data_IF_958576435086
#
_entry.id   IF_958576435086
#
_cell.length_a   1.000
_cell.length_b   1.000
_cell.length_c   1.000
_cell.angle_alpha   90.00
_cell.angle_beta   90.00
_cell.angle_gamma   90.00
#
_symmetry.space_group_name_H-M   'P 1'
#
loop_
_entity.id
_entity.type
_entity.pdbx_description
1 polymer ?
#
# COMPACT_ATOMS: atom_id res chain seq x y z
N UNK A 1 26.28 31.80 -4.79
CA UNK A 1 27.33 31.51 -4.16
C UNK A 1 28.41 30.51 -4.81
N UNK A 2 29.38 30.85 -5.00
CA UNK A 2 30.45 30.50 -6.19
C UNK A 2 30.84 28.80 -5.42
N UNK A 3 30.90 28.14 -5.92
CA UNK A 3 31.55 26.82 -5.76
C UNK A 3 32.54 26.62 -4.64
N UNK A 4 33.36 27.79 -5.12
CA UNK A 4 34.98 27.73 -3.66
C UNK A 4 33.95 28.09 -2.26
N UNK A 5 33.63 28.95 -2.41
CA UNK A 5 32.57 29.39 -1.10
C UNK A 5 31.88 27.96 -0.49
N UNK A 6 31.27 26.74 -1.14
CA UNK A 6 30.76 26.55 -0.92
C UNK A 6 31.69 25.10 0.18
N UNK A 7 32.85 24.99 -0.73
CA UNK A 7 34.17 24.33 0.17
C UNK A 7 35.00 24.73 0.83
N UNK A 8 34.90 26.02 1.29
CA UNK A 8 35.34 26.78 2.27
C UNK A 8 34.44 26.17 3.09
N UNK A 9 32.90 26.55 2.89
CA UNK A 9 32.23 26.28 4.31
C UNK A 9 32.49 24.94 4.53
N UNK A 10 32.42 24.20 3.68
CA UNK A 10 32.36 22.71 3.97
C UNK A 10 33.99 22.29 4.88
N UNK A 11 35.07 22.92 4.34
CA UNK A 11 36.19 22.72 4.75
C UNK A 11 36.39 23.56 6.36
N UNK A 12 35.56 24.69 6.95
CA UNK A 12 35.50 25.27 7.98
C UNK A 12 34.68 24.51 9.27
N UNK A 13 33.79 23.84 8.56
CA UNK A 13 32.96 22.79 9.08
C UNK A 13 32.75 20.96 8.92
N UNK A 14 34.17 20.82 8.73
CA UNK A 14 33.94 19.19 8.28
C UNK A 14 33.36 18.28 9.30
N UNK A 15 33.78 18.92 10.51
CA UNK A 15 33.46 18.14 11.86
C UNK A 15 31.85 18.04 11.85
N UNK A 16 31.63 19.00 11.56
CA UNK A 16 29.44 19.20 11.67
C UNK A 16 29.11 18.29 10.14
N UNK A 17 29.82 18.55 9.16
CA UNK A 17 29.61 17.64 7.67
C UNK A 17 29.89 16.02 8.19
N UNK A 18 31.03 16.10 8.76
CA UNK A 18 31.41 14.34 8.53
C UNK A 18 30.03 13.75 9.63
N UNK A 19 29.76 14.47 10.79
CA UNK A 19 28.45 13.96 11.81
C UNK A 19 27.14 13.55 10.85
N UNK A 20 27.06 14.92 9.84
CA UNK A 20 26.08 14.42 9.19
C UNK A 20 25.75 13.53 8.51
N UNK A 21 27.15 13.37 7.41
CA UNK A 21 26.68 12.27 6.50
C UNK A 21 26.96 10.74 7.05
N UNK A 22 27.42 10.70 8.08
CA UNK A 22 27.74 9.73 9.24
C UNK A 22 26.76 9.50 9.87
N UNK A 23 26.05 10.59 10.09
CA UNK A 23 24.27 10.32 10.91
C UNK A 23 23.48 9.50 9.64
N UNK A 24 23.49 9.85 8.23
CA UNK A 24 22.55 9.95 7.22
C UNK A 24 22.99 8.60 6.79
N UNK A 25 24.51 8.22 6.76
CA UNK A 25 24.95 6.88 6.21
C UNK A 25 24.15 5.84 7.57
N UNK A 26 24.19 6.01 8.31
CA UNK A 26 23.91 4.88 9.99
C UNK A 26 22.23 4.85 9.43
N UNK A 27 21.31 6.31 9.45
CA UNK A 27 20.00 5.76 9.45
C UNK A 27 19.91 4.84 7.86
N UNK A 28 20.51 5.75 6.57
CA UNK A 28 20.34 4.10 5.51
C UNK A 28 20.91 2.63 5.61
N UNK A 29 22.19 2.58 6.27
CA UNK A 29 22.23 1.11 6.57
C UNK A 29 21.57 0.68 7.80
N UNK A 30 20.83 1.18 8.17
CA UNK A 30 19.61 0.75 8.90
C UNK A 30 18.50 0.14 8.51
N UNK A 31 18.34 1.44 7.81
CA UNK A 31 16.90 0.62 6.39
C UNK A 31 17.62 -0.28 5.57
N UNK A 32 18.52 -0.57 5.17
CA UNK A 32 19.01 -1.77 4.19
C UNK A 32 19.37 -2.79 5.06
N UNK A 33 19.81 -2.47 5.93
CA UNK A 33 20.19 -3.88 6.89
C UNK A 33 19.23 -4.48 7.62
N UNK A 34 17.80 -3.81 7.68
CA UNK A 34 17.05 -4.66 7.88
C UNK A 34 16.42 -6.12 7.89
N UNK A 35 16.88 -7.18 6.82
CA UNK A 35 17.17 -8.26 6.64
C UNK A 35 18.65 -8.97 6.85
N UNK A 36 19.80 -8.08 7.23
CA UNK A 36 20.95 -8.64 7.44
C UNK A 36 21.22 -8.41 8.82
N UNK A 37 21.01 -9.86 9.54
CA UNK A 37 21.53 -10.34 10.64
C UNK A 37 22.45 -10.59 11.21
N UNK A 38 24.05 -9.13 11.66
CA UNK A 38 24.86 -9.58 12.07
C UNK A 38 24.51 -10.97 13.37
N UNK A 39 25.73 -11.89 12.40
CA UNK A 39 25.82 -13.07 13.14
C UNK A 39 27.83 -13.05 12.57
N UNK A 40 27.86 -12.66 14.33
CA UNK A 40 29.55 -12.49 14.63
C UNK A 40 29.67 -11.88 15.76
N UNK A 41 29.85 -12.91 16.71
CA UNK A 41 30.84 -13.23 18.24
C UNK A 41 29.86 -13.42 19.58
N UNK A 42 30.12 -15.18 19.67
CA UNK A 42 30.41 -14.83 21.40
C UNK A 42 29.38 -15.55 21.80
N UNK A 43 29.03 -16.81 22.36
CA UNK A 43 28.45 -17.71 23.55
C UNK A 43 27.63 -18.33 23.40
N UNK A 44 28.25 -20.02 23.30
CA UNK A 44 28.40 -21.05 23.39
C UNK A 44 26.38 -21.90 23.84
N UNK A 45 26.19 -22.99 23.64
CA UNK A 45 25.63 -23.53 23.29
C UNK A 45 24.15 -23.66 23.89
N UNK A 46 22.85 -24.23 23.34
CA UNK A 46 22.90 -25.61 23.41
C UNK A 46 21.51 -26.13 22.41
N UNK A 47 22.26 -27.31 21.55
CA UNK A 47 21.28 -28.39 21.02
C UNK A 47 20.01 -28.36 21.01
N UNK A 48 19.21 -28.46 19.47
CA UNK A 48 17.90 -28.90 19.22
C UNK A 48 17.06 -29.03 18.20
N UNK A 49 18.35 -29.71 16.70
CA UNK A 49 17.17 -29.84 15.28
C UNK A 49 16.26 -30.90 15.78
N UNK A 50 14.92 -30.77 15.18
CA UNK A 50 14.99 -31.40 13.63
C UNK A 50 13.93 -30.05 12.88
N UNK A 51 14.61 -30.40 11.35
CA UNK A 51 13.96 -30.17 10.71
C UNK A 51 14.44 -30.26 9.35
N UNK A 52 15.01 -30.62 7.79
CA UNK A 52 15.27 -30.23 6.71
C UNK A 52 14.04 -29.65 6.03
N UNK A 53 13.94 -28.50 5.99
CA UNK A 53 13.11 -27.74 4.11
C UNK A 53 14.82 -27.38 3.63
N UNK A 54 14.30 -28.03 2.66
CA UNK A 54 14.88 -27.71 1.62
C UNK A 54 14.61 -26.35 1.04
N UNK A 55 15.53 -25.10 0.99
CA UNK A 55 15.55 -23.79 0.63
C UNK A 55 15.49 -23.99 -0.81
N UNK A 56 14.07 -24.04 -1.95
CA UNK A 56 14.35 -23.41 -2.90
C UNK A 56 14.57 -22.10 -2.69
N UNK A 57 16.10 -22.27 -3.30
CA UNK A 57 16.40 -20.96 -3.46
C UNK A 57 15.43 -20.68 -4.59
N UNK A 58 14.90 -19.69 -5.21
CA UNK A 58 14.26 -19.03 -6.14
C UNK A 58 15.60 -18.16 -6.46
N UNK A 59 16.10 -18.53 -7.57
CA UNK A 59 17.17 -18.01 -8.13
C UNK A 59 16.40 -17.07 -9.19
N UNK A 60 16.45 -15.71 -8.40
CA UNK A 60 16.31 -14.20 -9.05
C UNK A 60 16.92 -14.47 -10.52
N UNK A 61 18.18 -14.84 -10.53
CA UNK A 61 18.19 -14.90 -12.06
C UNK A 61 18.02 -15.67 -13.35
N UNK A 62 17.34 -16.41 -12.96
CA UNK A 62 16.59 -17.82 -13.88
C UNK A 62 15.01 -16.71 -14.41
N UNK A 63 14.57 -16.08 -13.37
CA UNK A 63 13.01 -15.23 -13.78
C UNK A 63 13.53 -14.28 -14.47
N UNK A 64 14.47 -13.37 -14.47
CA UNK A 64 14.72 -12.31 -15.68
C UNK A 64 15.63 -12.90 -16.85
N UNK A 65 16.34 -14.08 -16.97
CA UNK A 65 16.30 -14.69 -18.44
C UNK A 65 15.29 -15.10 -19.16
N UNK A 66 14.60 -15.60 -18.54
CA UNK A 66 13.07 -15.89 -19.17
C UNK A 66 12.10 -15.20 -19.94
N UNK A 67 12.51 -13.94 -20.01
CA UNK A 67 11.99 -12.66 -20.60
C UNK A 67 12.59 -12.10 -21.95
N UNK A 68 13.86 -12.71 -22.20
CA UNK A 68 15.14 -12.38 -23.19
C UNK A 68 14.68 -13.26 -24.48
N UNK A 69 13.64 -14.76 -24.18
CA UNK A 69 13.96 -15.55 -25.11
C UNK A 69 12.60 -16.07 -25.74
N UNK A 70 12.06 -15.48 -26.28
CA UNK A 70 10.69 -15.30 -27.04
C UNK A 70 10.59 -14.17 -27.88
N UNK A 71 11.99 -14.40 -28.78
CA UNK A 71 12.38 -13.51 -30.39
C UNK A 71 12.92 -14.58 -31.03
N UNK A 72 12.33 -15.69 -31.85
CA UNK A 72 12.35 -16.10 -32.99
C UNK A 72 11.80 -17.69 -33.38
N UNK A 73 10.78 -17.58 -34.28
CA UNK A 73 10.73 -18.76 -35.17
C UNK A 73 9.84 -18.56 -35.65
N UNK A 74 9.91 -18.46 -37.52
CA UNK A 74 8.73 -18.25 -38.85
C UNK A 74 7.86 -19.73 -38.36
N UNK A 75 6.67 -19.31 -38.18
CA UNK A 75 6.12 -20.59 -39.23
C UNK A 75 4.90 -19.60 -39.85
N UNK A 76 5.34 -19.78 -41.31
CA UNK A 76 4.07 -19.79 -42.04
C UNK A 76 3.15 -21.12 -41.91
N UNK A 77 2.16 -21.05 -41.69
CA UNK A 77 0.94 -21.68 -42.45
C UNK A 77 -0.44 -20.87 -42.17
N UNK A 78 -0.72 -20.87 -43.41
CA UNK A 78 -2.04 -20.42 -44.13
C UNK A 78 -3.54 -20.59 -43.67
N UNK A 79 -4.39 -20.20 -42.79
CA UNK A 79 -5.43 -20.31 -42.40
C UNK A 79 -6.34 -19.54 -42.71
N UNK A 80 -6.80 -19.19 -43.63
CA UNK A 80 -8.25 -18.20 -43.99
C UNK A 80 -9.29 -18.57 -43.13
N UNK A 81 -9.54 -18.23 -42.01
CA UNK A 81 -10.33 -18.52 -40.83
C UNK A 81 -11.47 -17.27 -41.77
N UNK A 82 -12.85 -17.58 -42.20
CA UNK A 82 -13.44 -16.71 -41.96
C UNK A 82 -13.84 -16.10 -40.81
N UNK A 83 -13.31 -14.40 -40.56
CA UNK A 83 -13.96 -13.78 -39.71
C UNK A 83 -15.05 -13.23 -39.96
N UNK A 84 -16.90 -14.08 -39.20
CA UNK A 84 -17.75 -12.99 -39.62
C UNK A 84 -17.64 -12.59 -38.28
N UNK A 85 -17.66 -11.06 -38.66
CA UNK A 85 -17.75 -9.73 -37.70
C UNK A 85 -18.23 -9.84 -36.27
N UNK A 86 -17.73 -10.58 -35.12
CA UNK A 86 -18.76 -9.88 -34.19
C UNK A 86 -18.15 -8.85 -33.38
N UNK A 87 -18.23 -7.89 -34.06
CA UNK A 87 -17.51 -6.46 -33.77
C UNK A 87 -19.06 -5.64 -33.63
N UNK A 88 -19.92 -5.85 -33.79
CA UNK A 88 -21.25 -5.05 -33.91
C UNK A 88 -21.94 -4.99 -32.68
N UNK A 89 -21.84 -6.85 -32.04
CA UNK A 89 -22.32 -7.35 -31.08
C UNK A 89 -21.74 -6.40 -29.66
N UNK A 90 -20.23 -6.90 -29.72
CA UNK A 90 -19.16 -6.66 -28.72
C UNK A 90 -19.50 -4.80 -28.48
N UNK A 91 -19.86 -4.17 -29.47
CA UNK A 91 -20.14 -2.77 -29.40
C UNK A 91 -21.37 -2.00 -28.92
N UNK A 92 -22.32 -3.09 -28.91
CA UNK A 92 -23.55 -2.90 -28.37
C UNK A 92 -23.66 -3.30 -26.79
N UNK A 93 -22.57 -4.59 -26.40
CA UNK A 93 -22.42 -4.85 -24.93
C UNK A 93 -21.84 -3.96 -24.50
N UNK A 94 -20.93 -2.81 -25.27
CA UNK A 94 -19.87 -2.04 -24.16
C UNK A 94 -21.19 -0.90 -24.11
N UNK A 95 -21.89 -0.41 -25.00
CA UNK A 95 -22.69 0.93 -25.21
C UNK A 95 -24.02 0.38 -24.11
N UNK A 96 -24.34 -0.60 -23.97
CA UNK A 96 -25.32 -0.81 -22.92
C UNK A 96 -24.40 -1.00 -21.35
N UNK A 97 -23.74 -0.97 -21.39
CA UNK A 97 -22.93 -1.54 -19.89
C UNK A 97 -22.48 0.20 -19.58
N UNK A 98 -21.79 0.67 -20.48
CA UNK A 98 -21.75 2.74 -20.36
C UNK A 98 -23.17 3.51 -19.80
N UNK A 99 -24.29 2.62 -20.60
CA UNK A 99 -25.43 3.59 -20.12
C UNK A 99 -26.21 2.74 -18.66
N UNK A 100 -25.84 1.83 -18.32
CA UNK A 100 -26.06 0.88 -16.93
C UNK A 100 -25.41 2.32 -16.08
N UNK A 101 -24.02 2.37 -16.30
CA UNK A 101 -22.92 2.65 -15.14
C UNK A 101 -23.54 3.96 -14.98
N UNK A 102 -24.07 5.21 -16.34
CA UNK A 102 -24.40 6.28 -15.91
C UNK A 102 -25.51 5.86 -15.13
N UNK A 103 -26.55 5.05 -15.57
CA UNK A 103 -28.12 5.32 -14.74
C UNK A 103 -27.70 4.90 -13.32
N UNK A 104 -26.85 4.07 -12.66
CA UNK A 104 -26.14 3.79 -11.71
C UNK A 104 -25.64 4.67 -10.92
N UNK A 105 -24.53 5.89 -11.19
CA UNK A 105 -23.88 6.82 -11.01
C UNK A 105 -25.14 7.82 -10.80
N UNK A 106 -26.20 8.48 -11.81
CA UNK A 106 -27.11 9.10 -11.12
C UNK A 106 -27.83 9.12 -10.11
N UNK A 107 -28.13 7.85 -10.33
CA UNK A 107 -29.31 6.86 -9.05
C UNK A 107 -28.58 7.53 -7.63
N UNK A 108 -27.26 7.39 -8.08
CA UNK A 108 -26.74 6.84 -6.62
C UNK A 108 -26.04 8.61 -5.82
N UNK A 109 -26.25 9.50 -7.10
CA UNK A 109 -25.90 11.35 -6.66
C UNK A 109 -27.24 11.71 -6.38
N UNK A 110 -28.46 11.58 -6.79
CA UNK A 110 -29.62 11.75 -6.13
C UNK A 110 -29.58 11.68 -4.98
N UNK A 111 -29.75 10.22 -4.66
CA UNK A 111 -30.03 9.35 -2.93
C UNK A 111 -28.89 9.90 -2.20
N UNK A 112 -27.24 10.25 -2.91
CA UNK A 112 -26.17 11.36 -1.75
C UNK A 112 -27.05 12.95 -1.64
N UNK A 113 -27.59 13.21 -3.06
CA UNK A 113 -28.18 14.77 -2.45
C UNK A 113 -29.21 14.74 -1.81
N UNK A 114 -30.24 13.66 -1.63
CA UNK A 114 -31.36 13.35 -0.86
C UNK A 114 -30.87 13.54 0.58
N UNK A 115 -29.81 12.59 0.74
CA UNK A 115 -29.12 12.34 2.51
C UNK A 115 -28.65 13.63 2.70
N UNK A 116 -27.66 14.20 1.81
CA UNK A 116 -27.52 15.44 2.20
C UNK A 116 -28.35 16.77 2.75
N UNK A 117 -29.58 16.62 2.07
CA UNK A 117 -30.63 17.76 2.62
C UNK A 117 -31.57 16.92 3.39
N UNK A 118 -31.66 15.83 3.58
CA UNK A 118 -32.41 15.89 5.32
C UNK A 118 -31.31 15.43 6.18
N UNK A 119 -29.92 15.45 5.92
CA UNK A 119 -28.77 16.35 7.15
C UNK A 119 -28.47 17.30 7.71
N UNK A 120 -28.57 18.04 6.24
CA UNK A 120 -29.08 19.63 6.82
C UNK A 120 -30.10 20.14 7.46
N UNK A 121 -31.06 19.61 7.38
CA UNK A 121 -32.09 19.72 8.24
C UNK A 121 -32.00 19.57 9.66
N UNK A 122 -31.11 18.59 10.22
CA UNK A 122 -30.86 18.04 11.60
C UNK A 122 -29.45 18.72 11.87
N UNK A 123 -28.56 19.21 11.03
CA UNK A 123 -26.87 19.75 11.55
C UNK A 123 -27.15 20.90 12.42
N UNK A 124 -28.15 21.57 13.51
CA UNK A 124 -27.57 22.45 14.15
C UNK A 124 -27.01 21.96 15.54
N UNK A 125 -26.62 20.95 15.92
CA UNK A 125 -25.64 20.01 16.31
C UNK A 125 -24.11 20.30 15.32
N UNK A 126 -23.35 21.40 16.29
CA UNK A 126 -22.07 21.74 15.45
C UNK A 126 -21.27 20.63 14.31
N UNK A 127 -20.87 20.90 13.66
CA UNK A 127 -19.64 20.45 12.90
C UNK A 127 -18.49 20.64 14.01
N UNK A 128 -18.31 20.36 14.91
CA UNK A 128 -17.26 20.11 15.34
C UNK A 128 -16.21 19.09 14.79
N UNK A 129 -15.70 18.89 13.69
CA UNK A 129 -14.75 18.27 13.13
C UNK A 129 -13.90 17.84 14.46
N UNK A 130 -13.82 16.55 14.68
CA UNK A 130 -12.68 16.13 15.66
C UNK A 130 -11.72 16.18 15.40
N UNK A 131 -10.77 17.42 15.28
CA UNK A 131 -9.62 17.62 15.16
C UNK A 131 -8.42 16.40 16.21
N UNK A 132 -8.33 15.50 15.43
CA UNK A 132 -7.53 14.46 15.97
C UNK A 132 -6.43 14.61 16.14
N UNK A 133 -5.84 15.56 15.75
CA UNK A 133 -4.22 15.96 15.63
C UNK A 133 -3.51 15.15 15.06
N UNK A 134 -4.19 14.57 14.24
CA UNK A 134 -2.96 13.16 13.31
C UNK A 134 -1.73 13.75 12.58
N UNK A 135 -1.64 15.00 12.85
CA UNK A 135 -0.57 15.51 12.03
C UNK A 135 0.49 15.22 12.85
N UNK A 136 0.64 15.39 14.38
CA UNK A 136 1.35 15.28 15.86
C UNK A 136 2.02 14.08 15.60
N UNK A 137 0.67 13.01 15.13
CA UNK A 137 1.34 10.98 15.58
C UNK A 137 2.79 10.83 15.03
N UNK A 138 3.73 10.48 15.92
CA UNK A 138 4.38 9.78 15.49
C UNK A 138 4.39 8.06 15.03
N UNK A 139 5.59 7.80 14.32
CA UNK A 139 5.45 6.36 13.91
C UNK A 139 5.15 5.45 14.44
N UNK A 140 5.48 5.48 15.58
CA UNK A 140 5.67 4.56 17.07
C UNK A 140 4.22 4.40 17.30
N UNK A 141 3.68 5.54 17.84
CA UNK A 141 2.10 5.48 18.29
C UNK A 141 1.23 4.91 17.30
N UNK A 142 1.57 5.60 15.77
CA UNK A 142 0.45 5.10 14.78
C UNK A 142 0.81 3.68 14.77
N UNK A 143 1.64 2.71 15.19
CA UNK A 143 2.11 1.27 15.13
C UNK A 143 1.44 0.83 16.13
N UNK A 144 1.65 1.61 17.48
CA UNK A 144 0.90 1.11 18.83
C UNK A 144 -1.10 0.82 18.48
N UNK A 145 -1.17 2.02 17.91
CA UNK A 145 -2.50 1.60 17.60
C UNK A 145 -3.35 1.28 16.71
N UNK A 146 -2.30 0.51 15.54
CA UNK A 146 -2.29 -0.31 14.88
C UNK A 146 -2.35 -2.42 15.76
N UNK A 147 -1.52 -1.84 16.39
CA UNK A 147 -1.50 -3.24 17.63
C UNK A 147 -2.27 -3.16 18.45
N UNK A 148 -3.24 -2.27 19.01
CA UNK A 148 -4.11 -2.02 20.13
C UNK A 148 -5.53 -2.43 19.22
N UNK A 149 -5.62 -2.16 17.86
CA UNK A 149 -6.76 -2.36 16.96
C UNK A 149 -6.86 -4.11 17.13
N UNK A 150 -5.62 -4.96 16.44
CA UNK A 150 -5.67 -6.06 16.62
C UNK A 150 -5.88 -6.70 18.19
N UNK A 151 -5.86 -6.26 18.86
CA UNK A 151 -5.44 -7.05 20.33
C UNK A 151 -7.49 -6.56 21.09
N UNK A 152 -7.85 -5.41 20.64
CA UNK A 152 -9.44 -5.13 21.14
C UNK A 152 -10.42 -5.50 20.08
N UNK A 153 -9.96 -6.18 18.33
CA UNK A 153 -10.97 -6.53 17.82
C UNK A 153 -11.72 -5.48 16.71
N UNK A 154 -12.70 -6.29 16.33
CA UNK A 154 -13.24 -5.32 15.61
C UNK A 154 -14.04 -3.86 15.73
N UNK A 155 -14.44 -3.12 15.62
CA UNK A 155 -14.80 -1.77 16.04
C UNK A 155 -16.33 -1.91 16.45
N UNK A 156 -16.52 -1.61 17.19
CA UNK A 156 -17.98 -1.32 17.81
C UNK A 156 -19.26 -1.49 17.06
N UNK A 157 -18.55 0.08 16.58
CA UNK A 157 -19.85 0.46 15.48
C UNK A 157 -20.38 -0.57 14.38
N UNK A 158 -19.36 -1.82 14.29
CA UNK A 158 -19.95 -2.83 13.49
C UNK A 158 -20.63 -3.61 13.68
N UNK A 159 -20.62 -3.69 15.21
CA UNK A 159 -21.44 -4.36 16.26
C UNK A 159 -22.42 -4.01 17.24
N UNK A 160 -23.22 -3.26 16.36
CA UNK A 160 -24.32 -2.49 17.61
C UNK A 160 -25.43 -3.19 18.49
N UNK A 161 -24.78 -3.43 19.86
CA UNK A 161 -25.82 -4.25 20.83
C UNK A 161 -27.18 -3.99 20.53
N UNK A 162 -28.22 -4.77 20.09
CA UNK A 162 -29.47 -5.03 20.77
C UNK A 162 -29.76 -4.85 22.09
N UNK A 163 -30.28 -3.34 22.12
CA UNK A 163 -31.11 -2.90 22.97
C UNK A 163 -31.81 -4.17 23.40
N UNK A 164 -32.08 -4.49 24.81
CA UNK A 164 -33.64 -5.47 24.77
C UNK A 164 -35.00 -4.54 24.36
N UNK A 165 -36.10 -4.83 23.79
CA UNK A 165 -36.90 -3.95 23.74
C UNK A 165 -37.82 -5.08 24.47
N UNK A 166 -37.98 -4.65 25.77
CA UNK A 166 -38.66 -5.09 27.13
C UNK A 166 -40.00 -4.91 26.03
N UNK A 167 -41.29 -5.78 25.51
CA UNK A 167 -42.43 -5.81 24.98
C UNK A 167 -43.41 -5.94 26.37
N UNK A 168 -43.75 -4.74 26.06
CA UNK A 168 -45.17 -4.89 27.27
C UNK A 168 -46.08 -5.57 26.81
#
# INVERSE_FOLDING_TARGET
MSIEQLFDFIAQNFIFVAVIIGGIISMLGRLSGAGQGQQEQGGQRTNQQPRRQQEEQVDWREIFKQEERETSKPIETQQEVYFEDPTVSRQQELQTQYEEMQRKREKSSRKVKELRKTTSQNEVYEKRGLDLQLSQLSNREAMKGVVWAEVLGRPRAKQPHSTFVRKR
#
